data_IF_188200806904
#
_entry.id   IF_188200806904
#
_cell.length_a   1.000
_cell.length_b   1.000
_cell.length_c   1.000
_cell.angle_alpha   90.00
_cell.angle_beta   90.00
_cell.angle_gamma   90.00
#
_symmetry.space_group_name_H-M   'P 1'
#
loop_
_entity.id
_entity.type
_entity.pdbx_description
1 polymer ?
#
# COMPACT_ATOMS: atom_id res chain seq x y z
N UNK A 1 21.95 4.56 5.00
CA UNK A 1 21.05 3.54 4.51
C UNK A 1 19.50 3.97 5.12
N UNK A 2 18.76 4.18 3.93
CA UNK A 2 17.64 4.02 4.16
C UNK A 2 16.53 2.63 4.57
N UNK A 3 15.63 2.59 5.91
CA UNK A 3 15.12 1.23 6.22
C UNK A 3 13.71 1.66 6.10
N UNK A 4 13.23 0.86 5.18
CA UNK A 4 11.72 0.22 4.70
C UNK A 4 10.81 -1.04 5.23
N UNK A 5 10.09 -0.97 5.51
CA UNK A 5 9.25 -1.67 5.98
C UNK A 5 7.81 -1.58 5.67
N UNK A 6 7.10 -3.07 4.96
CA UNK A 6 5.85 -2.98 4.53
C UNK A 6 5.55 -4.66 5.33
N UNK A 7 3.77 -4.12 5.46
CA UNK A 7 3.08 -5.36 6.60
C UNK A 7 1.90 -5.22 6.25
N UNK A 8 1.46 -6.21 5.97
CA UNK A 8 0.25 -6.61 6.09
C UNK A 8 -0.95 -6.35 7.56
N UNK A 9 -1.40 -5.07 8.03
CA UNK A 9 -1.84 -5.35 9.45
C UNK A 9 -3.45 -6.23 9.18
N UNK A 10 -3.61 -6.10 8.54
CA UNK A 10 -5.09 -6.78 8.41
C UNK A 10 -6.43 -6.51 9.38
N UNK A 11 -6.27 -5.34 8.99
CA UNK A 11 -6.95 -4.15 9.86
C UNK A 11 -6.33 -3.12 10.95
N UNK A 12 -6.43 -1.88 10.93
CA UNK A 12 -5.59 -0.96 11.21
C UNK A 12 -5.64 -1.58 12.85
N UNK A 13 -7.03 -0.90 12.94
CA UNK A 13 -8.15 -0.63 14.76
C UNK A 13 -7.63 -1.51 15.25
N UNK A 14 -7.42 -2.74 15.18
CA UNK A 14 -7.16 -3.94 15.88
C UNK A 14 -5.75 -4.26 15.85
N UNK A 15 -4.83 -3.83 14.80
CA UNK A 15 -3.61 -3.63 15.28
C UNK A 15 -2.85 -3.18 15.94
N UNK A 16 -3.65 -1.52 16.32
CA UNK A 16 -3.58 -0.28 16.92
C UNK A 16 -2.91 -0.60 18.46
N UNK A 17 -4.27 -1.56 18.54
CA UNK A 17 -4.59 -2.51 20.07
C UNK A 17 -3.86 -3.40 20.56
N UNK A 18 -2.49 -3.48 19.63
CA UNK A 18 -2.06 -4.70 19.52
C UNK A 18 -0.82 -4.39 19.83
N UNK A 19 -0.20 -2.65 20.13
CA UNK A 19 1.27 -2.42 20.13
C UNK A 19 1.59 -1.68 18.76
N UNK A 20 1.01 -1.84 17.64
CA UNK A 20 1.17 -1.07 15.79
C UNK A 20 2.03 0.61 16.17
N UNK A 21 1.88 1.27 16.81
CA UNK A 21 2.02 2.45 17.38
C UNK A 21 4.00 2.36 17.87
N UNK A 22 3.71 1.47 18.71
CA UNK A 22 5.10 1.34 19.72
C UNK A 22 5.74 0.60 18.41
N UNK A 23 5.66 -0.68 17.58
CA UNK A 23 6.62 -1.14 17.12
C UNK A 23 6.81 -0.17 15.43
N UNK A 24 6.31 0.98 15.61
CA UNK A 24 6.14 1.96 14.14
C UNK A 24 7.14 3.08 14.47
N UNK A 25 7.47 3.32 15.64
CA UNK A 25 8.50 4.16 16.87
C UNK A 25 9.79 3.62 16.76
N UNK A 26 9.51 1.89 17.51
CA UNK A 26 10.54 1.27 17.45
C UNK A 26 11.80 1.06 16.84
N UNK A 27 10.85 0.98 15.47
CA UNK A 27 11.42 0.55 14.00
C UNK A 27 12.48 1.53 13.84
N UNK A 28 12.36 2.81 13.66
CA UNK A 28 12.69 4.03 13.57
C UNK A 28 12.74 3.79 11.81
N UNK A 29 11.92 3.37 11.25
CA UNK A 29 12.05 3.48 9.88
C UNK A 29 11.59 4.70 8.79
N UNK A 30 12.78 4.96 7.58
CA UNK A 30 12.52 5.96 7.09
C UNK A 30 11.19 6.17 6.11
N UNK A 31 10.48 4.71 5.86
CA UNK A 31 9.08 4.63 4.96
C UNK A 31 8.61 3.58 5.33
N UNK A 32 7.65 3.49 6.33
CA UNK A 32 6.85 2.12 6.59
C UNK A 32 5.18 2.40 5.90
N UNK A 33 5.16 1.21 5.03
CA UNK A 33 4.16 0.85 4.21
C UNK A 33 2.54 0.30 5.00
N UNK A 34 1.82 -0.11 5.18
CA UNK A 34 0.84 -1.11 5.54
C UNK A 34 -0.15 -1.40 4.48
N UNK A 35 -0.76 -2.75 4.19
CA UNK A 35 -2.06 -2.90 3.73
C UNK A 35 -2.81 -3.66 4.11
N UNK A 36 -3.98 -3.77 3.80
CA UNK A 36 -5.18 -3.93 4.34
C UNK A 36 -5.51 -3.12 5.75
N UNK A 37 -5.89 -1.72 5.34
CA UNK A 37 -6.29 -1.09 6.67
C UNK A 37 -7.37 -1.20 6.98
N UNK A 38 -8.41 -1.85 6.08
CA UNK A 38 -9.85 -2.06 6.54
C UNK A 38 -10.46 -0.36 6.93
N UNK A 39 -10.10 0.64 6.59
CA UNK A 39 -10.83 1.95 7.31
C UNK A 39 -11.28 2.52 6.14
N UNK A 40 -12.26 3.82 6.79
CA UNK A 40 -12.61 4.91 6.01
C UNK A 40 -11.76 6.07 6.70
N UNK A 41 -12.20 7.49 6.11
CA UNK A 41 -11.43 8.24 6.30
C UNK A 41 -11.88 8.99 7.65
N UNK A 42 -11.21 9.09 8.13
CA UNK A 42 -11.51 9.89 10.00
C UNK A 42 -11.98 8.74 11.27
N UNK A 43 -11.50 7.36 10.41
CA UNK A 43 -12.19 6.30 11.32
C UNK A 43 -10.80 6.42 12.51
N UNK A 44 -9.59 6.72 12.68
CA UNK A 44 -8.32 6.62 13.21
C UNK A 44 -7.82 7.79 13.07
N UNK A 45 -7.13 8.38 14.12
CA UNK A 45 -6.14 9.19 14.18
C UNK A 45 -4.83 8.86 14.77
N UNK A 46 -4.08 8.40 13.96
CA UNK A 46 -2.37 7.69 14.62
C UNK A 46 -1.51 8.87 15.14
N UNK A 47 -1.05 8.80 16.07
CA UNK A 47 -0.17 9.82 16.83
C UNK A 47 1.53 9.69 16.48
N UNK A 48 1.77 9.62 15.06
CA UNK A 48 3.02 8.90 14.85
C UNK A 48 4.01 10.74 14.55
N UNK A 49 4.90 11.02 15.55
CA UNK A 49 5.09 12.40 15.25
C UNK A 49 6.81 12.02 14.32
N UNK A 50 7.17 13.21 13.49
CA UNK A 50 8.14 12.53 12.42
C UNK A 50 8.04 12.05 11.73
N UNK A 51 6.59 11.46 11.30
CA UNK A 51 5.97 10.99 9.93
C UNK A 51 4.92 11.74 9.01
N UNK A 52 5.21 11.84 8.01
CA UNK A 52 3.60 12.14 7.33
C UNK A 52 2.91 10.93 6.62
N UNK A 53 1.99 11.09 6.69
CA UNK A 53 0.68 9.90 6.58
C UNK A 53 0.29 10.75 5.49
N UNK A 54 0.11 9.29 4.16
CA UNK A 54 -1.19 8.85 3.29
C UNK A 54 -1.73 7.74 2.96
N UNK A 55 -2.65 8.32 2.70
CA UNK A 55 -3.60 7.19 3.09
C UNK A 55 -4.44 7.18 1.87
N UNK A 56 -4.84 5.73 1.51
CA UNK A 56 -6.21 5.31 0.12
C UNK A 56 -6.67 4.12 0.69
N UNK A 57 -7.95 4.86 1.09
CA UNK A 57 -9.33 4.00 1.43
C UNK A 57 -9.74 3.60 0.06
N UNK A 58 -10.42 2.02 0.26
CA UNK A 58 -11.26 1.40 -0.28
C UNK A 58 -12.95 2.33 -0.17
N UNK A 59 -13.75 2.61 -1.46
CA UNK A 59 -15.10 2.85 -1.43
C UNK A 59 -15.64 1.91 -0.36
N UNK A 60 -15.52 0.56 -0.51
CA UNK A 60 -16.26 -0.29 0.31
C UNK A 60 -15.96 -0.55 1.71
N UNK A 61 -16.85 -0.25 3.13
CA UNK A 61 -16.49 -0.28 4.01
C UNK A 61 -15.61 -1.29 4.82
N UNK A 62 -14.38 -1.67 5.55
CA UNK A 62 -13.87 -2.39 6.56
C UNK A 62 -13.47 -3.26 5.20
N UNK A 63 -12.90 -3.03 4.26
CA UNK A 63 -11.94 -3.31 2.92
C UNK A 63 -10.92 -2.91 2.48
N UNK A 64 -9.42 -3.99 2.34
CA UNK A 64 -8.89 -3.32 1.52
C UNK A 64 -8.28 -2.04 2.59
N UNK A 65 -7.64 -1.32 1.37
CA UNK A 65 -6.72 0.33 2.16
C UNK A 65 -5.41 -0.28 1.97
N UNK A 66 -4.81 1.05 1.79
CA UNK A 66 -3.06 1.10 1.87
C UNK A 66 -2.95 1.96 2.65
N UNK A 67 -1.84 2.22 2.95
CA UNK A 67 -1.24 3.56 3.50
C UNK A 67 0.52 3.80 3.76
N UNK A 68 1.13 4.70 3.38
CA UNK A 68 2.77 5.02 3.63
C UNK A 68 2.63 6.26 4.50
N UNK A 69 3.46 5.90 5.23
CA UNK A 69 4.16 6.84 6.21
C UNK A 69 5.61 6.86 6.11
N UNK A 70 6.66 8.32 5.79
CA UNK A 70 7.75 8.81 5.17
C UNK A 70 7.73 9.77 6.68
N UNK A 71 9.06 9.79 7.10
CA UNK A 71 9.91 10.64 7.40
C UNK A 71 10.47 11.85 6.02
N UNK A 72 10.86 11.35 5.49
CA UNK A 72 11.02 12.66 4.87
C UNK A 72 9.70 12.43 3.49
N UNK A 73 9.55 14.34 3.05
CA UNK A 73 8.17 14.35 2.53
C UNK A 73 8.95 14.35 1.03
N UNK A 74 8.19 13.16 0.41
CA UNK A 74 7.91 13.05 -0.99
C UNK A 74 7.64 14.25 -2.17
N UNK A 75 8.35 14.57 -3.31
CA UNK A 75 8.31 15.38 -4.25
C UNK A 75 7.20 15.30 -4.62
N UNK A 76 6.40 14.00 -4.80
CA UNK A 76 4.63 13.98 -5.06
C UNK A 76 4.28 12.71 -4.51
N UNK A 77 2.75 12.69 -4.72
CA UNK A 77 2.53 11.60 -3.88
C UNK A 77 1.20 11.00 -4.98
N UNK A 78 1.04 9.74 -5.39
CA UNK A 78 -0.26 10.03 -6.31
C UNK A 78 -0.87 8.59 -5.55
N UNK A 79 -1.78 7.74 -5.80
CA UNK A 79 -3.12 7.37 -5.39
C UNK A 79 -3.74 6.51 -6.28
N UNK A 80 -3.88 5.26 -6.53
CA UNK A 80 -3.86 3.90 -7.62
C UNK A 80 -3.23 3.88 -8.88
N UNK A 81 -3.73 3.48 -10.10
CA UNK A 81 -3.04 3.51 -11.09
C UNK A 81 -3.62 4.10 -12.35
N UNK A 82 -4.34 5.46 -12.12
CA UNK A 82 -5.23 6.04 -12.80
C UNK A 82 -5.91 5.64 -13.84
N UNK A 83 -6.91 4.30 -13.18
CA UNK A 83 -7.23 3.97 -13.82
C UNK A 83 -8.75 3.85 -12.81
N UNK A 84 -9.84 4.57 -13.48
CA UNK A 84 -10.95 4.40 -12.42
C UNK A 84 -11.91 3.29 -11.80
N UNK A 85 -11.37 1.86 -12.78
CA UNK A 85 -12.25 0.54 -12.36
C UNK A 85 -11.20 -0.06 -11.57
N UNK A 86 -10.30 0.53 -11.23
CA UNK A 86 -9.04 -0.01 -10.37
C UNK A 86 -8.84 0.45 -9.53
N UNK A 87 -9.32 1.57 -9.31
CA UNK A 87 -8.90 2.62 -8.30
C UNK A 87 -9.95 2.80 -6.91
N UNK A 88 -10.88 1.48 -6.79
CA UNK A 88 -11.53 2.05 -5.93
C UNK A 88 -11.44 1.24 -5.48
N UNK A 89 -10.49 0.32 -4.79
CA UNK A 89 -10.48 -0.20 -3.43
C UNK A 89 -8.74 0.12 -2.73
N UNK A 90 -8.74 0.93 -3.17
CA UNK A 90 -7.40 1.89 -2.21
C UNK A 90 -6.12 0.72 -2.43
N UNK A 91 -5.80 0.15 -3.02
CA UNK A 91 -4.68 -0.53 -3.55
C UNK A 91 -3.16 -0.09 -3.90
N UNK A 92 -2.94 1.10 -4.10
CA UNK A 92 -1.68 1.56 -4.27
C UNK A 92 -1.37 3.13 -4.03
N UNK A 93 -0.56 2.91 -3.79
CA UNK A 93 0.18 4.52 -3.37
C UNK A 93 1.87 4.28 -4.00
N UNK A 94 1.76 5.81 -4.48
CA UNK A 94 2.97 5.92 -5.54
C UNK A 94 3.74 7.00 -4.55
N UNK A 95 5.07 7.00 -3.93
CA UNK A 95 5.54 8.32 -3.27
C UNK A 95 6.59 8.43 -4.26
N UNK A 96 7.11 9.40 -4.62
CA UNK A 96 8.29 10.27 -5.65
C UNK A 96 9.14 10.81 -4.51
N UNK A 97 10.43 10.39 -4.63
CA UNK A 97 11.84 11.17 -3.86
C UNK A 97 12.29 11.47 -5.31
N UNK A 98 13.10 12.03 -4.82
CA UNK A 98 14.52 12.54 -5.93
C UNK A 98 15.04 11.79 -6.50
N UNK A 99 15.70 10.30 -6.29
CA UNK A 99 16.01 9.61 -7.02
C UNK A 99 15.47 8.47 -7.11
N UNK A 100 14.45 8.61 -6.71
CA UNK A 100 13.73 7.24 -7.07
C UNK A 100 12.15 6.86 -6.29
N UNK A 101 11.45 6.25 -6.90
CA UNK A 101 9.99 5.73 -6.68
C UNK A 101 10.04 4.76 -5.45
N UNK A 102 9.01 4.59 -4.66
CA UNK A 102 8.55 3.75 -3.67
C UNK A 102 7.28 3.51 -4.18
N UNK A 103 6.57 2.35 -4.42
CA UNK A 103 4.91 1.71 -4.16
C UNK A 103 4.87 0.57 -3.71
N UNK A 104 3.76 0.85 -3.05
CA UNK A 104 3.03 0.41 -1.93
C UNK A 104 1.69 -0.61 -2.57
N UNK A 105 1.43 -1.73 -2.45
CA UNK A 105 0.59 -2.44 -3.01
C UNK A 105 -0.54 -3.65 -2.44
N UNK A 106 -1.35 -3.47 -2.68
CA UNK A 106 -2.36 -4.70 -2.30
C UNK A 106 -3.04 -5.36 -2.84
N UNK A 107 -2.56 -6.32 -3.55
CA UNK A 107 -2.80 -6.72 -4.92
C UNK A 107 -4.61 -7.50 -4.99
N UNK A 108 -5.28 -7.26 -5.86
CA UNK A 108 -6.40 -8.20 -5.27
C UNK A 108 -6.76 -9.80 -4.88
N UNK A 109 -7.39 -10.28 -4.53
CA UNK A 109 -7.33 -11.74 -4.15
C UNK A 109 -8.30 -12.55 -4.96
N UNK A 110 -7.87 -13.44 -5.84
CA UNK A 110 -8.53 -14.01 -6.76
C UNK A 110 -9.79 -14.71 -6.14
N UNK A 111 -10.19 -14.39 -4.54
CA UNK A 111 -11.14 -15.68 -4.02
C UNK A 111 -11.20 -16.44 -4.12
N UNK A 112 -11.94 -17.13 -3.33
CA UNK A 112 -12.38 -18.72 -3.11
C UNK A 112 -12.91 -19.04 -4.39
N UNK A 113 -12.88 -20.64 -4.80
CA UNK A 113 -13.00 -20.62 -5.95
C UNK A 113 -12.91 -20.08 -7.47
N UNK A 114 -11.44 -18.99 -7.55
CA UNK A 114 -11.32 -18.12 -8.56
C UNK A 114 -11.84 -17.16 -9.10
N UNK A 115 -13.16 -16.77 -8.53
CA UNK A 115 -14.49 -16.22 -8.76
C UNK A 115 -13.77 -13.78 -9.55
N UNK A 116 -12.50 -13.90 -8.88
CA UNK A 116 -12.50 -12.58 -9.24
C UNK A 116 -10.68 -12.99 -10.00
N UNK A 117 -10.51 -14.45 -10.81
CA UNK A 117 -9.17 -14.93 -11.59
C UNK A 117 -8.91 -13.77 -12.85
N UNK A 118 -10.28 -13.68 -13.15
CA UNK A 118 -9.93 -12.32 -14.92
C UNK A 118 -9.59 -11.08 -14.29
N UNK A 119 -10.65 -10.60 -13.38
CA UNK A 119 -10.28 -9.05 -12.79
C UNK A 119 -8.64 -8.54 -11.77
N UNK A 120 -8.65 -10.16 -11.63
CA UNK A 120 -6.77 -10.04 -10.94
C UNK A 120 -6.06 -10.09 -11.99
N UNK A 121 -6.22 -11.12 -13.22
CA UNK A 121 -5.52 -11.07 -14.22
C UNK A 121 -4.67 -9.26 -14.92
N UNK A 122 -6.24 -8.67 -15.54
CA UNK A 122 -6.38 -7.17 -15.70
C UNK A 122 -5.58 -6.51 -15.04
N UNK A 123 -6.05 -6.41 -13.59
CA UNK A 123 -5.59 -5.78 -13.22
C UNK A 123 -3.79 -5.41 -12.67
N UNK A 124 -3.53 -7.07 -12.80
CA UNK A 124 -1.72 -7.51 -12.98
C UNK A 124 -1.16 -6.92 -14.24
N UNK A 125 -1.59 -6.66 -15.58
CA UNK A 125 -1.51 -6.33 -16.30
C UNK A 125 -1.29 -4.49 -16.55
N UNK A 126 -2.34 -4.47 -15.95
CA UNK A 126 -2.31 -2.60 -15.67
C UNK A 126 -1.35 -2.32 -14.55
N UNK A 127 -1.13 -2.74 -13.48
CA UNK A 127 -0.22 -2.93 -12.55
C UNK A 127 1.53 -2.79 -13.39
N UNK A 128 1.79 -3.33 -13.88
CA UNK A 128 3.07 -4.06 -14.29
C UNK A 128 3.27 -2.67 -15.25
N UNK A 129 2.23 -2.40 -16.36
CA UNK A 129 2.21 -1.45 -17.39
C UNK A 129 2.66 0.09 -16.45
N UNK A 130 1.90 -0.32 -15.46
CA UNK A 130 2.39 1.16 -14.33
C UNK A 130 3.82 1.37 -13.77
N UNK A 131 3.98 0.33 -12.94
CA UNK A 131 5.69 0.26 -13.03
C UNK A 131 6.20 0.64 -14.06
N UNK A 132 6.43 0.15 -15.22
CA UNK A 132 7.16 -0.11 -16.06
C UNK A 132 7.46 1.49 -16.83
N UNK A 133 6.26 2.28 -16.82
CA UNK A 133 6.11 3.82 -16.78
C UNK A 133 6.88 4.80 -15.90
N UNK A 134 6.94 4.22 -14.83
CA UNK A 134 7.51 4.83 -13.74
C UNK A 134 9.15 4.29 -14.08
N UNK A 135 9.60 3.27 -14.48
CA UNK A 135 11.07 3.12 -14.40
C UNK A 135 11.58 3.99 -15.36
N UNK A 136 10.77 4.15 -16.51
CA UNK A 136 11.66 5.06 -17.82
C UNK A 136 11.65 6.59 -17.04
N UNK A 137 11.35 6.78 -15.75
CA UNK A 137 11.87 8.67 -15.10
C UNK A 137 13.06 8.05 -14.16
N UNK A 138 12.61 7.17 -13.14
CA UNK A 138 13.47 6.86 -11.86
C UNK A 138 13.84 5.53 -11.15
N UNK A 139 14.00 4.90 -10.65
CA UNK A 139 14.53 3.56 -9.85
C UNK A 139 12.99 3.08 -9.06
N UNK A 140 12.39 2.05 -9.42
CA UNK A 140 11.19 1.76 -8.40
C UNK A 140 11.22 0.71 -7.44
N UNK A 141 11.26 0.92 -6.22
CA UNK A 141 10.96 -0.01 -4.92
C UNK A 141 9.67 -0.04 -5.00
N UNK A 142 9.00 -1.29 -5.20
CA UNK A 142 7.87 -1.57 -4.92
C UNK A 142 8.21 -3.26 -3.79
N UNK A 143 6.73 -2.41 -3.01
CA UNK A 143 6.30 -3.42 -1.60
C UNK A 143 5.26 -3.28 -1.67
N UNK A 144 4.72 -4.72 -0.84
CA UNK A 144 2.84 -5.04 -0.25
C UNK A 144 2.84 -6.13 -0.43
N UNK A 145 2.02 -6.42 -0.36
CA UNK A 145 1.12 -8.09 -0.13
C UNK A 145 0.55 -8.49 -1.58
N UNK A 146 1.56 -9.24 -2.32
CA UNK A 146 0.87 -9.74 -3.84
C UNK A 146 -0.24 -10.75 -3.68
N UNK A 147 -0.65 -11.58 -2.48
CA UNK A 147 -1.81 -12.10 -2.35
C UNK A 147 -1.53 -13.71 -3.43
N UNK A 148 -0.07 -14.32 -3.24
CA UNK A 148 0.13 -15.16 -3.62
C UNK A 148 0.49 -16.24 -2.33
N UNK A 149 0.36 -17.84 -2.92
CA UNK A 149 0.74 -18.30 -2.13
C UNK A 149 1.49 -19.74 -2.36
N UNK A 150 2.59 -19.95 -2.35
CA UNK A 150 3.10 -20.92 -2.60
C UNK A 150 3.28 -22.35 -2.05
N UNK A 151 2.23 -22.45 -1.13
CA UNK A 151 1.65 -23.93 -0.61
C UNK A 151 0.45 -24.59 -0.88
N UNK A 152 -0.13 -24.12 -2.18
CA UNK A 152 -1.21 -24.54 -2.54
C UNK A 152 -0.77 -24.94 -3.93
N UNK A 153 0.45 -24.72 -4.44
CA UNK A 153 0.57 -25.32 -5.57
C UNK A 153 1.16 -26.62 -5.80
#
# INVERSE_FOLDING_TARGET
MRKMISWNVNGLRACVGKGFLEYVKESDADIFCIQESKLQEGQIELDLPGYRQYWNYAEKKGYSGTAMFTKEEPVSVSYGLGIPEHDKEGRVITAEFDDYYVVTCYTPNSQDGLNRLDYRMEWEDAFLSYLKKLEEKKPVIFCGDLNLSLIHI
#
